data_IF_741448837464
#
_entry.id   IF_741448837464
#
_cell.length_a   1.000
_cell.length_b   1.000
_cell.length_c   1.000
_cell.angle_alpha   90.00
_cell.angle_beta   90.00
_cell.angle_gamma   90.00
#
_symmetry.space_group_name_H-M   'P 1'
#
loop_
_entity.id
_entity.type
_entity.pdbx_description
1 polymer ?
#
# COMPACT_ATOMS: atom_id res chain seq x y z
N UNK A 1 22.15 -14.35 -62.43
CA UNK A 1 22.32 -12.54 -62.33
C UNK A 1 22.66 -12.50 -61.03
N UNK A 2 23.48 -12.23 -60.60
CA UNK A 2 24.03 -11.50 -58.89
C UNK A 2 23.15 -10.16 -59.00
N UNK A 3 22.70 -10.52 -57.37
CA UNK A 3 22.13 -9.72 -56.82
C UNK A 3 23.04 -8.53 -56.15
N UNK A 4 22.26 -7.39 -56.71
CA UNK A 4 23.26 -5.75 -56.89
C UNK A 4 23.20 -5.48 -55.30
N UNK A 5 24.66 -5.48 -54.61
CA UNK A 5 24.78 -4.85 -53.33
C UNK A 5 23.85 -3.43 -53.07
N UNK A 6 23.01 -3.28 -52.53
CA UNK A 6 22.85 -2.26 -51.91
C UNK A 6 23.64 -1.36 -50.87
N UNK A 7 24.60 -0.15 -51.72
CA UNK A 7 25.60 0.73 -51.08
C UNK A 7 25.14 1.26 -49.94
N UNK A 8 24.74 0.76 -48.58
CA UNK A 8 24.25 1.40 -47.91
C UNK A 8 25.59 2.23 -46.91
N UNK A 9 25.04 3.86 -47.04
CA UNK A 9 26.15 4.55 -46.59
C UNK A 9 27.00 4.18 -45.42
N UNK A 10 27.96 3.97 -45.40
CA UNK A 10 29.09 4.21 -44.35
C UNK A 10 29.61 4.71 -43.19
N UNK A 11 28.92 5.40 -42.52
CA UNK A 11 29.17 6.21 -41.58
C UNK A 11 30.81 5.97 -40.67
N UNK A 12 31.71 6.72 -40.85
CA UNK A 12 33.24 6.92 -40.70
C UNK A 12 33.47 8.30 -40.05
N UNK A 13 33.67 8.17 -38.73
CA UNK A 13 34.19 9.35 -37.95
C UNK A 13 35.69 9.40 -38.67
N UNK A 14 36.30 10.74 -39.29
CA UNK A 14 36.99 11.30 -40.10
C UNK A 14 38.20 11.49 -39.03
N UNK A 15 37.70 12.65 -37.91
CA UNK A 15 38.11 13.71 -36.97
C UNK A 15 37.37 13.30 -36.05
N UNK A 16 38.23 13.02 -34.78
CA UNK A 16 37.73 13.28 -33.29
C UNK A 16 38.77 14.25 -32.64
N UNK A 17 37.99 15.65 -32.15
CA UNK A 17 38.81 16.47 -31.50
C UNK A 17 38.83 16.02 -29.83
N UNK A 18 39.42 15.60 -29.25
CA UNK A 18 39.32 15.46 -27.66
C UNK A 18 39.31 16.68 -26.72
N UNK A 19 39.81 17.93 -27.23
CA UNK A 19 39.65 18.88 -26.85
C UNK A 19 38.13 19.14 -26.27
N UNK A 20 37.36 19.42 -25.13
CA UNK A 20 36.35 20.14 -24.90
C UNK A 20 36.47 21.05 -24.96
N UNK A 21 36.20 22.34 -25.53
CA UNK A 21 36.12 23.65 -25.27
C UNK A 21 34.56 24.14 -24.79
N UNK A 22 33.75 23.45 -24.94
CA UNK A 22 32.16 23.66 -24.18
C UNK A 22 32.39 24.27 -23.29
N UNK A 23 32.33 25.73 -22.97
CA UNK A 23 32.38 26.08 -21.57
C UNK A 23 30.69 25.50 -20.98
N UNK A 24 31.00 25.27 -19.54
CA UNK A 24 30.46 25.85 -18.54
C UNK A 24 29.27 26.66 -18.89
N UNK A 25 27.96 26.10 -18.70
CA UNK A 25 27.08 27.49 -18.61
C UNK A 25 25.82 27.78 -19.89
N UNK A 26 24.99 26.56 -20.66
CA UNK A 26 24.10 27.06 -21.22
C UNK A 26 23.09 26.61 -20.00
N UNK A 27 23.16 27.05 -19.44
CA UNK A 27 21.94 27.48 -18.71
C UNK A 27 20.51 27.29 -19.86
N UNK A 28 19.78 26.40 -20.15
CA UNK A 28 18.76 26.55 -20.86
C UNK A 28 17.96 25.08 -20.01
N UNK A 29 16.61 25.47 -19.62
CA UNK A 29 15.84 24.25 -18.76
C UNK A 29 15.71 23.33 -20.33
N UNK A 30 16.71 22.35 -20.27
CA UNK A 30 16.31 21.16 -20.98
C UNK A 30 17.47 21.42 -22.35
N UNK A 31 19.08 20.43 -22.68
CA UNK A 31 19.23 20.39 -23.37
C UNK A 31 18.62 19.77 -24.76
N UNK A 32 19.07 19.85 -25.62
CA UNK A 32 18.05 19.40 -27.20
C UNK A 32 18.38 18.03 -27.20
N UNK A 33 19.51 17.21 -26.74
CA UNK A 33 19.65 16.14 -26.59
C UNK A 33 19.18 14.91 -25.72
N UNK A 34 18.18 15.59 -24.84
CA UNK A 34 17.94 15.37 -23.51
C UNK A 34 16.46 14.52 -23.38
N UNK A 35 16.32 13.96 -24.80
CA UNK A 35 15.14 13.25 -24.28
C UNK A 35 14.77 12.31 -23.11
N UNK A 36 13.20 12.22 -23.49
CA UNK A 36 12.93 11.73 -22.23
C UNK A 36 13.14 10.04 -22.37
N UNK A 37 13.16 9.48 -23.33
CA UNK A 37 13.85 8.20 -23.67
C UNK A 37 15.42 7.83 -23.43
N UNK A 38 16.19 9.26 -23.24
CA UNK A 38 17.51 9.34 -23.00
C UNK A 38 17.52 9.00 -21.73
N UNK A 39 17.03 10.42 -20.84
CA UNK A 39 17.05 10.22 -19.27
C UNK A 39 16.65 8.28 -19.33
N UNK A 40 15.56 7.61 -19.52
CA UNK A 40 15.04 6.39 -19.45
C UNK A 40 16.12 5.68 -19.58
N UNK A 41 16.96 5.71 -20.49
CA UNK A 41 17.96 4.58 -20.73
C UNK A 41 19.22 4.95 -19.48
N UNK A 42 19.63 6.13 -19.75
CA UNK A 42 20.78 6.62 -18.45
C UNK A 42 20.66 5.79 -17.63
N UNK A 43 19.23 5.72 -16.68
CA UNK A 43 19.00 5.87 -15.55
C UNK A 43 18.47 4.00 -15.29
N UNK A 44 18.38 3.45 -16.35
CA UNK A 44 17.64 1.98 -16.26
C UNK A 44 18.13 1.28 -16.06
N UNK A 45 19.92 0.62 -15.66
CA UNK A 45 20.80 0.14 -14.92
C UNK A 45 20.99 0.44 -13.81
N UNK A 46 20.92 1.52 -13.20
CA UNK A 46 21.10 1.71 -11.57
C UNK A 46 19.81 1.49 -10.81
N UNK A 47 18.47 2.08 -11.66
CA UNK A 47 17.04 1.74 -11.23
C UNK A 47 17.15 -0.16 -10.68
N UNK A 48 17.59 -1.03 -11.64
CA UNK A 48 17.54 -2.42 -11.97
C UNK A 48 17.87 -2.44 -10.56
N UNK A 49 19.16 -2.31 -10.27
CA UNK A 49 19.85 -2.49 -9.04
C UNK A 49 19.89 -1.87 -8.01
N UNK A 50 19.74 -0.78 -7.60
CA UNK A 50 18.80 0.06 -6.74
C UNK A 50 17.65 0.68 -6.92
N UNK A 51 16.25 0.10 -6.59
CA UNK A 51 15.11 0.63 -6.85
C UNK A 51 14.49 1.95 -6.16
N UNK A 52 15.46 1.93 -5.19
CA UNK A 52 15.11 2.92 -4.14
C UNK A 52 16.31 4.49 -4.76
N UNK A 53 16.93 4.45 -5.91
CA UNK A 53 17.30 5.52 -6.18
C UNK A 53 16.39 6.80 -6.58
N UNK A 54 17.12 7.80 -6.22
CA UNK A 54 15.84 8.87 -6.17
C UNK A 54 16.31 9.67 -7.06
N UNK A 55 15.09 10.63 -7.17
CA UNK A 55 15.17 11.47 -8.89
C UNK A 55 16.51 12.83 -8.72
N UNK A 56 16.69 13.02 -7.40
CA UNK A 56 17.64 14.12 -6.85
C UNK A 56 19.42 13.76 -7.69
N UNK A 57 19.24 12.26 -6.55
CA UNK A 57 20.73 11.19 -7.00
C UNK A 57 20.75 11.41 -8.65
N UNK A 58 19.81 10.87 -9.28
CA UNK A 58 19.46 11.13 -10.62
C UNK A 58 20.36 12.31 -11.17
N UNK A 59 19.86 13.26 -10.84
CA UNK A 59 20.23 14.57 -11.64
C UNK A 59 21.58 14.38 -11.27
N UNK A 60 22.19 14.33 -10.21
CA UNK A 60 23.75 14.25 -10.25
C UNK A 60 24.50 13.53 -10.29
N UNK A 61 24.15 12.21 -10.80
CA UNK A 61 24.55 11.13 -11.03
C UNK A 61 24.58 11.97 -13.06
N UNK A 62 23.94 11.96 -13.12
CA UNK A 62 23.43 12.26 -14.81
C UNK A 62 24.29 13.76 -15.41
N UNK A 63 24.59 15.12 -14.26
CA UNK A 63 25.46 15.80 -14.48
C UNK A 63 26.94 15.27 -14.27
N UNK A 64 27.36 14.17 -13.38
CA UNK A 64 28.68 13.68 -13.46
C UNK A 64 29.30 13.03 -14.42
N UNK A 65 27.89 12.20 -15.17
CA UNK A 65 28.63 11.18 -15.78
C UNK A 65 28.00 11.90 -17.36
N UNK A 66 27.31 12.32 -17.79
CA UNK A 66 27.69 13.09 -18.94
C UNK A 66 27.69 14.57 -18.97
N UNK A 67 27.78 15.42 -17.84
CA UNK A 67 27.94 16.92 -17.62
C UNK A 67 26.80 17.34 -18.31
N UNK A 68 25.38 16.49 -18.09
CA UNK A 68 24.61 17.59 -18.68
C UNK A 68 23.31 18.01 -16.91
N UNK A 69 22.83 18.76 -17.27
CA UNK A 69 22.20 19.17 -16.22
C UNK A 69 20.87 18.91 -16.69
N UNK A 70 19.86 18.31 -15.99
CA UNK A 70 18.76 17.83 -16.28
C UNK A 70 17.27 18.10 -15.35
N UNK A 71 16.67 19.16 -15.35
CA UNK A 71 15.05 19.43 -14.22
C UNK A 71 14.62 18.15 -13.75
N UNK A 72 14.20 18.43 -12.65
CA UNK A 72 14.12 17.61 -11.38
C UNK A 72 12.88 16.66 -12.10
N UNK A 73 11.84 17.23 -12.70
CA UNK A 73 10.59 16.79 -13.45
C UNK A 73 10.47 15.08 -14.42
N UNK A 74 12.22 15.54 -15.20
CA UNK A 74 12.62 14.96 -16.00
C UNK A 74 13.57 13.51 -15.68
N UNK A 75 14.29 13.62 -14.25
CA UNK A 75 14.69 12.66 -13.68
C UNK A 75 13.48 11.90 -13.07
N UNK A 76 12.80 12.46 -12.23
CA UNK A 76 11.28 11.84 -11.91
C UNK A 76 10.52 11.34 -13.19
N UNK A 77 10.29 11.77 -14.36
CA UNK A 77 9.35 11.11 -15.28
C UNK A 77 10.49 9.70 -15.65
N UNK A 78 12.12 9.79 -15.99
CA UNK A 78 12.54 8.98 -16.11
C UNK A 78 12.52 7.41 -15.25
N UNK A 79 12.61 8.17 -13.85
CA UNK A 79 12.17 6.90 -12.78
C UNK A 79 11.08 6.53 -12.89
N UNK A 80 9.76 6.93 -13.16
CA UNK A 80 8.37 6.30 -13.31
C UNK A 80 8.32 5.52 -14.35
N UNK A 81 8.94 6.04 -15.59
CA UNK A 81 9.07 5.00 -16.65
C UNK A 81 9.77 3.63 -16.63
N UNK A 82 11.19 4.24 -16.18
CA UNK A 82 11.45 2.96 -15.51
C UNK A 82 11.06 2.02 -14.67
N UNK A 83 10.36 2.52 -13.27
CA UNK A 83 10.26 1.38 -12.52
C UNK A 83 8.32 0.36 -13.31
N UNK A 84 7.53 1.66 -13.81
CA UNK A 84 6.59 0.85 -14.68
C UNK A 84 6.95 -0.33 -15.64
N UNK A 85 8.50 -0.36 -16.26
CA UNK A 85 8.75 -1.07 -17.25
C UNK A 85 9.02 -2.53 -15.99
N UNK A 86 9.63 -2.40 -15.34
CA UNK A 86 10.71 -3.56 -14.17
C UNK A 86 9.17 -3.75 -13.52
N UNK A 87 8.48 -3.10 -12.72
CA UNK A 87 7.43 -3.95 -12.14
C UNK A 87 5.83 -4.08 -12.83
N UNK A 88 6.05 -3.98 -14.59
CA UNK A 88 4.91 -4.20 -14.90
C UNK A 88 3.27 -3.26 -14.51
N UNK A 89 2.41 -3.21 -15.19
CA UNK A 89 1.73 -2.38 -14.85
C UNK A 89 0.88 -2.60 -13.34
N UNK A 90 0.36 -1.93 -12.45
CA UNK A 90 -0.25 -2.62 -11.54
C UNK A 90 -1.26 -3.52 -11.87
N UNK A 91 -1.55 -4.18 -12.90
CA UNK A 91 -2.85 -4.71 -13.51
C UNK A 91 -2.24 -6.16 -13.30
N UNK A 92 -0.97 -6.03 -14.26
CA UNK A 92 -0.40 -7.18 -14.24
C UNK A 92 0.32 -7.97 -13.00
N UNK A 93 0.86 -6.88 -12.02
CA UNK A 93 1.44 -7.14 -10.59
C UNK A 93 -0.06 -7.95 -9.93
N UNK A 94 -1.45 -7.37 -10.09
CA UNK A 94 -2.48 -8.29 -9.54
C UNK A 94 -2.42 -9.86 -10.08
N UNK A 95 -2.43 -10.14 -11.46
CA UNK A 95 -2.28 -11.24 -11.76
C UNK A 95 -1.39 -12.29 -10.87
N UNK A 96 -0.20 -11.23 -10.84
CA UNK A 96 0.76 -12.51 -10.00
C UNK A 96 -0.20 -13.02 -8.28
N UNK A 97 -0.45 -12.17 -7.78
CA UNK A 97 -1.42 -12.18 -6.83
C UNK A 97 -2.33 -13.85 -6.89
N UNK A 98 -3.31 -13.88 -7.91
CA UNK A 98 -3.97 -15.17 -8.31
C UNK A 98 -2.52 -16.25 -7.70
N UNK A 99 -1.78 -16.32 -8.68
CA UNK A 99 -0.76 -17.88 -8.69
C UNK A 99 0.12 -18.00 -7.47
N UNK A 100 0.22 -16.96 -6.90
CA UNK A 100 0.47 -16.88 -5.46
C UNK A 100 -0.67 -17.47 -4.33
N UNK A 101 -1.68 -16.76 -4.57
CA UNK A 101 -2.34 -17.22 -4.03
C UNK A 101 -2.93 -19.31 -4.02
N UNK A 102 -2.83 -19.27 -5.60
CA UNK A 102 -2.76 -21.10 -5.69
C UNK A 102 -1.33 -21.90 -4.83
N UNK A 103 -0.67 -21.28 -5.45
CA UNK A 103 1.05 -21.22 -4.84
C UNK A 103 1.07 -22.13 -3.16
N UNK A 104 0.81 -20.54 -2.99
CA UNK A 104 0.61 -20.62 -1.40
C UNK A 104 0.10 -21.81 -0.89
N UNK A 105 -1.15 -21.96 -1.36
CA UNK A 105 -2.33 -22.74 -0.74
C UNK A 105 -1.80 -24.25 -0.68
N UNK A 106 -1.78 -25.10 -1.73
CA UNK A 106 -0.46 -26.23 -2.78
C UNK A 106 0.21 -26.30 -1.54
N UNK A 107 1.65 -25.20 -1.38
CA UNK A 107 2.88 -25.40 0.18
C UNK A 107 2.37 -25.82 0.52
N UNK A 108 1.24 -25.08 1.35
CA UNK A 108 1.01 -24.73 2.36
C UNK A 108 -0.59 -25.56 2.78
N UNK A 109 -1.36 -26.58 2.99
CA UNK A 109 -2.25 -27.13 2.94
C UNK A 109 -2.72 -26.51 4.50
N UNK A 110 -4.33 -26.00 4.05
CA UNK A 110 -4.99 -25.46 5.38
C UNK A 110 -5.01 -24.28 5.52
N UNK A 111 -4.15 -23.41 4.56
CA UNK A 111 -4.04 -22.07 4.94
C UNK A 111 -5.23 -21.62 3.93
N UNK A 112 -5.43 -20.64 4.80
CA UNK A 112 -6.92 -19.11 3.99
C UNK A 112 -6.45 -18.24 3.75
N UNK A 113 -6.14 -18.39 2.11
CA UNK A 113 -6.03 -17.11 1.38
C UNK A 113 -7.04 -16.90 0.32
N UNK A 114 -7.18 -15.34 0.93
CA UNK A 114 -8.43 -15.28 -0.12
C UNK A 114 -8.53 -13.56 -1.19
N UNK A 115 -8.22 -14.41 -2.59
CA UNK A 115 -7.53 -12.85 -3.30
C UNK A 115 -9.25 -12.77 -4.06
N UNK A 116 -9.66 -11.38 -3.55
CA UNK A 116 -10.71 -10.35 -4.15
C UNK A 116 -10.54 -9.71 -5.33
N UNK A 117 -10.85 -9.99 -6.03
CA UNK A 117 -10.84 -8.91 -7.49
C UNK A 117 -12.44 -8.60 -8.12
N UNK A 118 -12.72 -7.27 -8.57
CA UNK A 118 -13.31 -6.43 -8.92
C UNK A 118 -14.24 -7.45 -10.20
N UNK A 119 -15.28 -7.85 -10.61
CA UNK A 119 -15.51 -9.04 -11.40
C UNK A 119 -16.13 -7.99 -13.03
N UNK A 120 -16.30 -6.90 -12.68
CA UNK A 120 -16.43 -5.93 -13.93
C UNK A 120 -15.20 -5.14 -14.42
N UNK A 121 -14.68 -4.65 -13.44
CA UNK A 121 -13.11 -4.02 -13.98
C UNK A 121 -11.33 -4.86 -13.82
N UNK A 122 -11.85 -6.13 -13.38
CA UNK A 122 -10.76 -7.01 -13.24
C UNK A 122 -9.82 -6.27 -12.47
N UNK A 123 -10.33 -5.56 -11.54
CA UNK A 123 -8.86 -4.92 -10.77
C UNK A 123 -8.73 -5.35 -8.90
N UNK A 124 -7.55 -5.41 -8.71
CA UNK A 124 -7.64 -5.89 -7.12
C UNK A 124 -8.68 -5.39 -6.17
N UNK A 125 -9.32 -6.00 -5.43
CA UNK A 125 -10.10 -5.07 -4.16
C UNK A 125 -9.21 -5.47 -2.71
N UNK A 126 -9.25 -6.96 -2.79
CA UNK A 126 -8.73 -7.41 -1.50
C UNK A 126 -7.23 -8.29 -1.27
N UNK A 127 -6.71 -8.47 -0.42
CA UNK A 127 -6.39 -9.84 -0.61
C UNK A 127 -6.01 -10.34 1.03
N UNK A 128 -6.54 -11.23 1.71
CA UNK A 128 -6.68 -12.13 2.76
C UNK A 128 -5.54 -13.03 3.29
N UNK A 129 -4.23 -13.40 3.94
CA UNK A 129 -3.64 -14.29 4.00
C UNK A 129 -3.55 -14.60 5.31
N UNK A 130 -3.99 -16.16 5.68
CA UNK A 130 -3.63 -16.61 6.77
C UNK A 130 -2.83 -17.88 6.41
N UNK A 131 -2.04 -18.42 7.44
CA UNK A 131 -1.68 -19.62 6.93
C UNK A 131 -1.75 -20.49 8.15
N UNK A 132 -1.90 -21.73 7.73
CA UNK A 132 -2.34 -22.63 8.86
C UNK A 132 -1.51 -23.15 10.00
N UNK A 133 0.06 -22.98 9.32
CA UNK A 133 0.68 -22.54 11.05
C UNK A 133 0.38 -21.64 11.96
N UNK A 134 0.23 -20.63 11.02
CA UNK A 134 -0.08 -18.98 11.81
C UNK A 134 -1.27 -19.53 12.22
N UNK A 135 -2.35 -19.85 12.07
CA UNK A 135 -3.69 -20.18 12.84
C UNK A 135 -3.51 -21.07 13.84
N UNK A 136 -2.98 -22.29 13.66
CA UNK A 136 -2.31 -23.47 14.78
C UNK A 136 -1.82 -22.85 15.75
N UNK A 137 -0.29 -22.52 15.38
CA UNK A 137 0.33 -21.59 16.29
C UNK A 137 -0.85 -20.34 17.64
N UNK A 138 -1.19 -19.84 16.57
CA UNK A 138 -2.44 -19.24 18.03
C UNK A 138 -3.42 -19.70 18.35
N UNK A 139 -3.96 -21.31 18.00
CA UNK A 139 -5.15 -21.85 18.51
C UNK A 139 -4.30 -22.45 19.85
N UNK A 140 -3.48 -23.30 19.95
CA UNK A 140 -2.66 -23.63 20.68
C UNK A 140 -1.96 -22.87 21.76
N UNK A 141 -1.08 -21.96 21.17
CA UNK A 141 0.32 -21.34 21.85
C UNK A 141 0.06 -19.54 22.07
N UNK A 142 -1.50 -19.35 21.98
CA UNK A 142 -1.17 -17.72 22.02
C UNK A 142 -2.35 -17.57 23.09
N UNK A 143 -2.48 -16.12 23.82
CA UNK A 143 -3.47 -15.86 24.28
C UNK A 143 -4.66 -15.52 23.91
N UNK A 144 -6.12 -15.82 23.92
CA UNK A 144 -6.87 -15.51 23.22
C UNK A 144 -7.37 -14.36 23.31
N UNK A 145 -6.50 -13.46 22.38
CA UNK A 145 -6.24 -11.86 22.28
C UNK A 145 -6.03 -12.06 21.06
N UNK A 146 -6.39 -11.06 20.09
CA UNK A 146 -5.91 -10.32 19.01
C UNK A 146 -5.86 -8.72 18.63
N UNK A 147 -4.54 -8.57 18.47
CA UNK A 147 -4.40 -7.07 18.11
C UNK A 147 -4.11 -6.50 16.63
N UNK A 148 -5.21 -5.95 15.93
CA UNK A 148 -4.96 -5.79 14.65
C UNK A 148 -4.84 -3.69 14.38
N UNK A 149 -3.51 -3.59 13.31
CA UNK A 149 -2.51 -2.82 13.25
C UNK A 149 -2.80 -2.76 11.92
N UNK A 150 -3.10 -1.18 11.33
CA UNK A 150 -3.46 -0.14 10.03
C UNK A 150 -1.76 0.28 9.63
N UNK A 151 -1.30 -0.65 8.65
CA UNK A 151 -0.10 0.26 8.02
C UNK A 151 -0.54 0.81 6.46
N UNK A 152 -0.48 2.05 6.05
CA UNK A 152 -1.17 3.20 5.29
C UNK A 152 0.62 3.00 4.05
N UNK A 153 -0.25 1.84 2.84
CA UNK A 153 0.76 1.85 1.69
C UNK A 153 0.35 3.45 0.85
N UNK A 154 2.09 3.89 1.13
CA UNK A 154 2.23 5.33 0.35
C UNK A 154 2.24 4.80 -1.00
N UNK A 155 1.75 4.70 -1.82
CA UNK A 155 2.05 4.23 -3.15
C UNK A 155 1.57 5.71 -3.99
N UNK A 156 2.18 6.28 -4.69
CA UNK A 156 1.80 7.44 -5.19
C UNK A 156 0.79 7.54 -6.36
N UNK A 157 0.43 6.09 -6.73
CA UNK A 157 -0.80 5.88 -7.48
C UNK A 157 -1.78 5.11 -7.12
N UNK A 158 -1.68 4.80 -6.03
CA UNK A 158 -2.61 3.48 -5.54
C UNK A 158 -2.68 3.82 -3.94
N UNK A 159 -3.77 3.95 -3.24
CA UNK A 159 -3.72 3.91 -2.02
C UNK A 159 -4.78 2.68 -1.00
N UNK A 160 -3.82 2.01 -0.34
CA UNK A 160 -4.49 1.27 0.20
C UNK A 160 -3.46 0.95 1.72
N UNK A 161 -3.87 -0.27 2.36
CA UNK A 161 -3.78 -0.85 3.59
C UNK A 161 -3.39 -1.98 3.84
N UNK A 162 -2.65 -2.26 4.69
CA UNK A 162 -1.96 -3.29 5.09
C UNK A 162 -2.76 -3.52 6.74
N UNK A 163 -3.67 -4.75 6.78
CA UNK A 163 -3.94 -5.01 8.47
C UNK A 163 -2.93 -6.05 8.38
N UNK A 164 -2.52 -5.78 9.47
CA UNK A 164 -2.31 -7.39 10.17
C UNK A 164 -2.76 -7.59 12.13
N UNK A 165 -3.43 -9.26 11.95
CA UNK A 165 -3.39 -9.39 12.97
C UNK A 165 -2.28 -9.86 13.72
N UNK A 166 -2.26 -9.78 14.97
CA UNK A 166 -1.47 -10.36 16.06
C UNK A 166 -1.71 -10.83 17.22
N UNK A 167 -1.34 -11.93 17.99
CA UNK A 167 -1.38 -12.19 18.86
C UNK A 167 -0.28 -12.25 20.29
N UNK A 168 -0.30 -12.61 21.56
CA UNK A 168 0.86 -12.61 21.80
C UNK A 168 0.81 -13.99 22.15
N UNK A 169 1.77 -14.34 22.10
CA UNK A 169 2.68 -16.41 22.25
C UNK A 169 2.36 -15.79 24.05
N UNK A 170 2.86 -17.54 24.46
CA UNK A 170 2.94 -18.17 25.83
C UNK A 170 3.97 -17.05 26.48
N UNK A 171 4.84 -16.22 25.54
CA UNK A 171 6.44 -15.64 26.02
C UNK A 171 6.24 -14.19 26.53
N UNK A 172 4.88 -13.76 25.86
CA UNK A 172 4.36 -12.42 25.83
C UNK A 172 4.60 -11.69 24.65
N UNK A 173 5.56 -12.77 23.29
CA UNK A 173 5.90 -12.04 22.50
C UNK A 173 4.52 -11.70 21.06
N UNK A 174 4.83 -10.86 20.56
CA UNK A 174 4.03 -10.44 19.30
C UNK A 174 4.01 -11.59 18.20
N UNK A 175 3.06 -12.30 18.01
CA UNK A 175 2.94 -13.35 16.95
C UNK A 175 1.93 -13.11 16.29
N UNK A 176 2.49 -12.94 14.71
CA UNK A 176 1.53 -12.66 13.87
C UNK A 176 0.88 -13.50 13.04
N UNK A 177 -0.41 -13.45 13.18
CA UNK A 177 -1.35 -14.42 12.46
C UNK A 177 -2.57 -14.47 11.56
N UNK A 178 -2.30 -13.30 11.39
CA UNK A 178 -3.10 -13.02 9.56
C UNK A 178 -2.77 -11.51 9.12
N UNK A 179 -2.55 -11.45 7.79
CA UNK A 179 -2.19 -10.48 7.32
C UNK A 179 -3.57 -9.96 6.38
N UNK A 180 -4.17 -8.80 5.70
CA UNK A 180 -4.94 -8.08 4.84
C UNK A 180 -3.98 -6.87 3.65
N UNK A 181 -4.42 -7.32 2.87
CA UNK A 181 -4.07 -5.45 1.89
C UNK A 181 -5.22 -5.23 1.10
N UNK A 182 -5.96 -4.51 1.40
CA UNK A 182 -7.06 -4.00 0.74
C UNK A 182 -6.77 -2.40 -0.11
N UNK A 183 -6.89 -2.08 -1.49
CA UNK A 183 -7.24 -0.97 -1.84
C UNK A 183 -8.31 0.06 -0.37
N UNK A 184 -7.95 1.06 -0.79
CA UNK A 184 -8.91 1.72 -0.22
C UNK A 184 -10.19 2.46 -1.12
N UNK A 185 -11.28 1.35 -1.28
CA UNK A 185 -12.43 1.64 -1.93
C UNK A 185 -13.19 3.13 -1.46
N UNK A 186 -14.23 3.69 -2.22
CA UNK A 186 -15.16 4.82 -1.23
C UNK A 186 -16.24 4.01 -1.07
N UNK A 187 -16.03 2.96 -0.63
CA UNK A 187 -17.19 2.42 -0.03
C UNK A 187 -17.28 2.71 1.55
N UNK A 188 -18.13 3.47 1.59
CA UNK A 188 -18.55 3.39 3.45
C UNK A 188 -18.47 2.22 4.17
N UNK A 189 -17.70 2.55 5.00
CA UNK A 189 -17.37 1.73 5.89
C UNK A 189 -18.11 2.02 7.47
N UNK A 190 -18.50 1.13 7.98
CA UNK A 190 -19.61 1.49 9.34
C UNK A 190 -18.30 0.65 10.29
N UNK A 191 -17.85 1.80 11.14
CA UNK A 191 -16.98 1.56 12.52
C UNK A 191 -17.92 0.88 13.67
N UNK A 192 -17.84 0.20 14.57
CA UNK A 192 -18.48 -0.35 15.92
C UNK A 192 -17.59 -0.58 16.40
N UNK A 193 -16.97 0.60 17.31
CA UNK A 193 -15.83 0.51 18.34
C UNK A 193 -16.63 0.48 19.54
N UNK A 194 -15.85 0.90 20.82
CA UNK A 194 -16.13 1.15 22.23
C UNK A 194 -15.80 2.79 22.31
N UNK A 195 -16.13 3.41 23.60
CA UNK A 195 -15.96 4.75 24.06
C UNK A 195 -14.96 5.13 24.40
N UNK A 196 -13.47 4.73 24.26
CA UNK A 196 -12.24 4.92 24.54
C UNK A 196 -11.90 6.07 23.48
N UNK A 197 -11.44 7.25 24.41
CA UNK A 197 -10.67 8.79 24.15
C UNK A 197 -10.02 8.73 22.70
N UNK A 198 -8.77 7.44 22.30
CA UNK A 198 -8.06 7.56 21.37
C UNK A 198 -9.07 6.98 19.73
N UNK A 199 -9.90 5.90 20.12
CA UNK A 199 -10.78 5.79 19.15
C UNK A 199 -11.71 6.50 18.51
N UNK A 200 -12.28 7.19 19.43
CA UNK A 200 -13.69 8.35 19.43
C UNK A 200 -12.92 9.64 18.39
N UNK A 201 -11.01 9.83 18.64
CA UNK A 201 -10.79 10.81 17.57
C UNK A 201 -9.89 10.31 16.54
N UNK A 202 -9.44 8.80 16.82
CA UNK A 202 -8.63 9.00 15.59
C UNK A 202 -9.63 8.33 14.41
N UNK A 203 -10.81 7.94 14.83
CA UNK A 203 -11.62 7.36 13.45
C UNK A 203 -12.37 8.35 12.82
N UNK A 204 -12.84 9.27 13.40
CA UNK A 204 -13.41 10.83 12.43
C UNK A 204 -12.11 11.21 11.30
N UNK A 205 -10.69 11.37 12.45
CA UNK A 205 -9.42 12.06 11.78
C UNK A 205 -9.50 11.43 10.41
N UNK A 206 -9.16 10.13 10.38
CA UNK A 206 -8.72 8.85 9.52
C UNK A 206 -9.88 8.23 7.84
N UNK A 207 -11.20 8.94 8.88
CA UNK A 207 -11.95 8.01 7.96
C UNK A 207 -13.17 8.96 8.18
N UNK A 208 -13.27 10.30 7.54
CA UNK A 208 -14.19 11.36 7.69
C UNK A 208 -15.62 11.09 7.01
N UNK A 209 -15.58 10.34 6.32
CA UNK A 209 -16.63 9.94 5.61
C UNK A 209 -17.41 8.56 5.67
N UNK A 210 -16.90 8.07 6.66
CA UNK A 210 -17.53 6.94 6.81
C UNK A 210 -18.26 6.73 8.32
N UNK A 211 -19.48 6.09 8.11
CA UNK A 211 -20.28 6.07 9.56
C UNK A 211 -19.47 4.85 10.93
N UNK A 212 -19.71 6.15 11.70
CA UNK A 212 -18.74 5.51 13.28
C UNK A 212 -20.18 5.42 14.44
N UNK A 213 -20.55 4.11 14.90
CA UNK A 213 -21.05 4.16 15.97
C UNK A 213 -20.50 3.30 17.08
N UNK A 214 -21.11 3.53 18.33
CA UNK A 214 -20.54 3.25 19.06
C UNK A 214 -21.17 1.84 20.19
N UNK A 215 -20.49 0.34 20.24
CA UNK A 215 -21.07 -0.82 20.47
C UNK A 215 -21.67 -0.62 21.94
N UNK A 216 -23.05 -1.20 22.11
CA UNK A 216 -24.07 -0.97 22.46
C UNK A 216 -24.26 -1.95 23.94
N UNK A 217 -23.29 -3.28 23.46
CA UNK A 217 -22.97 -3.73 24.98
C UNK A 217 -21.63 -3.35 25.79
N UNK A 218 -20.85 -2.54 25.22
CA UNK A 218 -19.78 -1.74 26.09
C UNK A 218 -20.59 -0.55 26.75
N UNK A 219 -21.57 0.47 25.61
CA UNK A 219 -22.43 1.40 26.22
C UNK A 219 -23.20 0.94 27.63
N UNK A 220 -23.66 -0.59 27.37
CA UNK A 220 -24.36 -0.84 28.43
C UNK A 220 -23.29 -1.23 29.91
N UNK A 221 -22.82 -2.23 29.48
CA UNK A 221 -21.35 -2.93 30.79
C UNK A 221 -20.90 -1.37 31.58
N UNK A 222 -21.00 -0.25 30.75
CA UNK A 222 -20.52 0.98 31.51
C UNK A 222 -21.49 1.87 31.91
N UNK A 223 -22.76 1.57 31.64
CA UNK A 223 -24.28 2.10 32.02
C UNK A 223 -23.95 1.70 33.39
N UNK A 224 -24.28 0.05 33.30
CA UNK A 224 -24.28 -0.44 34.56
C UNK A 224 -22.97 -0.32 35.77
N UNK A 225 -21.99 -0.19 35.41
CA UNK A 225 -21.14 0.12 36.15
C UNK A 225 -21.00 1.57 36.92
N UNK A 226 -21.49 2.56 35.88
CA UNK A 226 -21.95 4.05 36.55
C UNK A 226 -22.63 4.01 37.79
N UNK A 227 -23.71 3.34 37.04
CA UNK A 227 -25.10 2.73 38.56
C UNK A 227 -24.95 1.34 39.76
N UNK A 228 -23.74 1.17 39.22
CA UNK A 228 -23.66 0.40 40.63
C UNK A 228 -23.67 1.39 41.52
N UNK A 229 -24.13 0.85 42.96
CA UNK A 229 -24.53 0.99 44.53
C UNK A 229 -25.12 2.65 44.55
N UNK A 230 -25.66 3.31 43.05
CA UNK A 230 -26.06 4.70 43.15
C UNK A 230 -27.15 4.61 43.04
N UNK A 231 -28.28 3.02 42.56
CA UNK A 231 -29.38 3.62 42.58
C UNK A 231 -30.51 2.52 43.07
N UNK A 232 -31.40 2.31 43.31
CA UNK A 232 -32.50 1.19 43.83
C UNK A 232 -32.63 0.10 42.10
N UNK A 233 -32.40 -0.91 42.61
CA UNK A 233 -32.48 -1.92 41.57
C UNK A 233 -33.85 -2.17 40.64
N UNK A 234 -34.56 -1.34 41.04
CA UNK A 234 -35.94 -1.30 39.87
C UNK A 234 -35.67 -0.02 38.75
N UNK A 235 -35.52 0.85 39.50
CA UNK A 235 -34.98 2.17 38.76
C UNK A 235 -33.96 1.72 38.18
N UNK A 236 -32.55 1.16 37.92
CA UNK A 236 -31.77 0.78 37.02
C UNK A 236 -32.47 -0.08 35.91
N UNK A 237 -33.40 -0.81 36.41
CA UNK A 237 -34.01 -2.15 35.02
C UNK A 237 -34.88 -0.98 34.61
N UNK A 238 -35.31 -0.40 35.05
CA UNK A 238 -36.13 1.07 34.05
C UNK A 238 -35.37 1.76 32.87
N UNK A 239 -33.81 2.16 33.35
CA UNK A 239 -33.14 2.93 32.89
C UNK A 239 -32.67 1.89 32.19
N UNK A 240 -31.89 0.82 32.16
CA UNK A 240 -31.64 -0.08 31.26
C UNK A 240 -32.26 -0.34 29.99
N UNK A 241 -33.85 -0.79 30.20
CA UNK A 241 -35.11 -0.59 29.45
C UNK A 241 -35.10 0.31 28.52
N UNK A 242 -34.95 1.54 29.08
CA UNK A 242 -35.17 3.18 28.21
C UNK A 242 -34.00 2.82 27.50
N UNK A 243 -32.38 2.38 27.56
CA UNK A 243 -31.79 2.71 26.67
C UNK A 243 -30.95 1.61 25.89
N UNK A 244 -31.91 0.83 26.23
CA UNK A 244 -32.02 -0.42 25.07
C UNK A 244 -33.13 -0.16 23.43
N UNK A 245 -34.29 0.47 24.25
CA UNK A 245 -34.89 1.09 23.31
C UNK A 245 -34.19 2.08 22.43
N UNK A 246 -34.23 3.32 23.13
CA UNK A 246 -33.81 4.01 22.04
C UNK A 246 -32.20 3.79 21.23
N UNK A 247 -31.55 2.77 22.02
CA UNK A 247 -30.45 2.19 20.62
C UNK A 247 -31.14 1.15 19.68
N UNK A 248 -31.71 1.23 19.56
CA UNK A 248 -32.60 0.40 18.63
C UNK A 248 -33.89 1.02 18.06
N UNK A 249 -34.31 2.45 18.27
CA UNK A 249 -35.13 3.28 18.02
C UNK A 249 -34.51 3.51 15.90
N UNK A 250 -35.83 3.32 15.17
CA UNK A 250 -35.22 3.56 13.76
C UNK A 250 -35.16 4.83 13.81
N UNK A 251 -34.06 5.46 12.93
CA UNK A 251 -34.28 6.79 13.11
C UNK A 251 -34.43 7.12 11.59
N UNK A 252 -35.58 7.85 11.11
CA UNK A 252 -35.90 8.00 9.66
C UNK A 252 -34.83 9.14 9.24
#
# INVERSE_FOLDING_TARGET
MAPSCVHRPKFAIKSLNNIHSCGCDIMSNGHPRTSKKWVVNAVKGKLVDKPTYRASEMMRDIRRDYGISIPYHQAWWGKEVVVSSLYSDFRTSYHMLNWYSKRAVQSNPGSLLSLEVDPETQRFKRFFICFQASAYGFEVGCQPMLFLDRTHIKQHRVQGVILAASALNGNNELFTVAYSIALLSDRRIAFLSDRGKGLKEAIPDIFSNDHHGYCFQHIMQNFNDQCAGKYATPFKKLLRKILQRIAYVVTE
#
